data_IF_697309519289
#
_entry.id   IF_697309519289
#
_cell.length_a   1.000
_cell.length_b   1.000
_cell.length_c   1.000
_cell.angle_alpha   90.00
_cell.angle_beta   90.00
_cell.angle_gamma   90.00
#
_symmetry.space_group_name_H-M   'P 1'
#
loop_
_entity.id
_entity.type
_entity.pdbx_description
1 polymer ?
#
# COMPACT_ATOMS: atom_id res chain seq x y z
N UNK A 1 4.12 -4.86 12.70
CA UNK A 1 3.27 -5.80 12.53
C UNK A 1 3.72 -6.44 11.51
N UNK A 2 3.98 -7.69 11.02
CA UNK A 2 4.55 -8.46 9.67
C UNK A 2 3.12 -8.23 8.61
N UNK A 3 3.19 -7.82 7.83
CA UNK A 3 2.37 -7.95 6.16
C UNK A 3 1.52 -8.73 6.24
N UNK A 4 1.89 -10.43 6.40
CA UNK A 4 1.71 -11.54 6.39
C UNK A 4 0.22 -11.73 7.05
N UNK A 5 0.17 -11.21 7.91
CA UNK A 5 -0.45 -11.44 8.80
C UNK A 5 -1.70 -10.64 8.84
N UNK A 6 -1.45 -9.64 7.85
CA UNK A 6 -2.85 -8.16 7.67
C UNK A 6 -4.01 -9.00 7.09
N UNK A 7 -5.25 -8.45 7.49
CA UNK A 7 -6.49 -9.12 7.31
C UNK A 7 -7.06 -8.31 6.33
N UNK A 8 -7.04 -6.87 7.27
CA UNK A 8 -7.63 -5.32 6.87
C UNK A 8 -6.76 -4.78 6.50
N UNK A 9 -6.67 -4.10 5.90
CA UNK A 9 -5.89 -3.14 5.02
C UNK A 9 -6.42 -2.18 4.31
N UNK A 10 -7.10 -0.70 5.22
CA UNK A 10 -7.54 0.13 4.88
C UNK A 10 -6.23 1.60 3.94
N UNK A 11 -7.40 1.57 2.95
CA UNK A 11 -6.78 3.07 2.29
C UNK A 11 -7.37 4.02 2.06
N UNK A 12 -7.02 5.34 2.03
CA UNK A 12 -7.63 6.22 2.28
C UNK A 12 -8.38 6.88 1.19
N UNK A 13 -9.28 7.45 1.20
CA UNK A 13 -9.57 8.69 0.14
C UNK A 13 -10.73 9.35 0.34
N UNK A 14 -11.00 10.49 0.89
CA UNK A 14 -11.64 11.57 1.32
C UNK A 14 -12.64 11.94 0.67
N UNK A 15 -12.38 11.64 -1.02
CA UNK A 15 -13.74 12.25 -2.06
C UNK A 15 -14.71 10.94 -2.00
N UNK A 16 -14.35 9.61 -1.39
CA UNK A 16 -15.24 8.70 -1.55
C UNK A 16 -15.22 8.40 -0.12
N UNK A 17 -15.74 9.07 0.64
CA UNK A 17 -15.81 8.69 2.28
C UNK A 17 -17.15 9.20 2.80
N UNK A 18 -18.27 9.72 1.53
CA UNK A 18 -19.37 10.30 2.48
C UNK A 18 -19.54 11.58 3.20
N UNK A 19 -18.72 12.49 2.86
CA UNK A 19 -18.44 13.79 3.68
C UNK A 19 -17.66 13.62 4.20
N UNK A 20 -17.06 12.63 5.03
CA UNK A 20 -15.93 12.55 5.97
C UNK A 20 -14.34 12.58 5.98
N UNK A 21 -13.69 13.29 6.63
CA UNK A 21 -12.71 13.64 7.06
C UNK A 21 -11.77 12.19 6.80
N UNK A 22 -10.28 12.13 5.98
CA UNK A 22 -9.79 10.70 6.51
C UNK A 22 -9.30 10.46 7.51
N UNK A 23 -9.00 11.39 8.46
CA UNK A 23 -8.50 11.48 9.84
C UNK A 23 -9.88 10.46 10.28
N UNK A 24 -10.86 11.26 10.49
CA UNK A 24 -12.03 10.59 11.65
C UNK A 24 -12.19 9.20 10.90
N UNK A 25 -12.00 8.63 9.33
CA UNK A 25 -12.48 7.18 9.05
C UNK A 25 -11.20 6.50 9.21
N UNK A 26 -9.82 6.76 9.52
CA UNK A 26 -8.90 6.18 10.13
C UNK A 26 -8.97 5.91 11.43
N UNK A 27 -9.15 6.45 12.28
CA UNK A 27 -10.27 6.45 13.79
C UNK A 27 -10.86 5.77 13.82
N UNK A 28 -11.93 5.67 13.06
CA UNK A 28 -13.32 4.53 13.62
C UNK A 28 -12.50 2.97 12.86
N UNK A 29 -11.73 2.94 11.66
CA UNK A 29 -11.21 1.67 11.20
C UNK A 29 -9.68 1.26 12.40
N UNK A 30 -9.13 2.21 13.00
CA UNK A 30 -8.57 1.77 14.18
C UNK A 30 -9.47 0.90 15.38
N UNK A 31 -10.52 2.24 15.80
CA UNK A 31 -11.64 1.59 17.05
C UNK A 31 -12.38 -0.07 16.30
N UNK A 32 -12.73 -0.36 14.77
CA UNK A 32 -12.90 -1.37 14.39
C UNK A 32 -11.73 -2.43 13.69
N UNK A 33 -10.20 -2.22 14.67
CA UNK A 33 -9.16 -3.50 14.40
C UNK A 33 -8.64 -4.00 13.24
N UNK A 34 -8.48 -2.66 12.35
CA UNK A 34 -7.93 -2.36 10.95
C UNK A 34 -6.40 -3.08 11.13
N UNK A 35 -5.54 -3.79 10.78
CA UNK A 35 -4.09 -4.20 10.26
C UNK A 35 -3.45 -2.75 10.17
N UNK A 36 -3.60 -2.35 8.78
CA UNK A 36 -2.68 -1.47 8.32
C UNK A 36 -3.14 -0.25 7.38
N UNK A 37 -3.01 1.10 7.90
CA UNK A 37 -3.65 2.20 6.98
C UNK A 37 -2.65 2.50 6.49
N UNK A 38 -3.16 2.64 4.59
CA UNK A 38 -2.44 3.38 3.62
C UNK A 38 -2.97 4.74 3.40
N UNK A 39 -1.90 5.98 3.58
CA UNK A 39 -2.46 7.34 2.96
C UNK A 39 -2.62 7.40 2.11
N UNK A 40 -3.50 7.45 0.90
CA UNK A 40 -3.78 7.97 -0.16
C UNK A 40 -4.65 9.32 -0.53
N UNK A 41 -4.30 10.20 -0.55
CA UNK A 41 -5.25 11.55 -0.70
C UNK A 41 -4.47 12.10 -2.17
N UNK A 42 -5.13 11.35 -3.48
CA UNK A 42 -4.59 12.41 -4.36
C UNK A 42 -4.79 13.76 -4.83
N UNK A 43 -4.07 14.34 -5.09
CA UNK A 43 -4.77 15.63 -5.50
C UNK A 43 -4.78 16.73 -4.98
N UNK A 44 -3.97 16.70 -3.60
CA UNK A 44 -4.43 17.37 -2.74
C UNK A 44 -2.65 18.20 -2.45
N UNK A 45 -2.44 19.39 -1.79
CA UNK A 45 -1.56 20.30 -1.94
C UNK A 45 -0.23 19.25 -1.30
N UNK A 46 0.25 19.23 -1.08
CA UNK A 46 1.94 18.57 -0.69
C UNK A 46 1.89 18.70 1.04
N UNK A 47 1.88 20.36 1.17
CA UNK A 47 1.54 20.89 2.87
C UNK A 47 -0.02 19.91 3.50
N UNK A 48 -0.57 19.65 2.75
CA UNK A 48 -2.12 19.31 3.48
C UNK A 48 -1.65 17.62 3.42
N UNK A 49 -1.58 17.05 2.28
CA UNK A 49 -0.43 15.71 2.59
C UNK A 49 -0.09 15.23 3.38
N UNK A 50 1.25 16.18 4.05
CA UNK A 50 2.11 16.33 5.33
C UNK A 50 1.43 16.43 6.79
N UNK A 51 0.17 17.31 6.77
CA UNK A 51 -0.29 17.84 8.09
C UNK A 51 -1.52 16.69 8.30
N UNK A 52 -1.88 15.94 7.15
CA UNK A 52 -3.04 14.62 7.55
C UNK A 52 -1.91 13.74 8.08
N UNK A 53 -0.63 13.27 6.91
CA UNK A 53 0.09 12.52 7.62
C UNK A 53 0.71 12.38 8.92
N UNK A 54 1.06 13.36 9.19
CA UNK A 54 1.74 13.60 10.68
C UNK A 54 0.23 13.18 11.74
N UNK A 55 -0.80 13.64 11.68
CA UNK A 55 -1.81 13.65 12.09
C UNK A 55 -2.38 12.11 12.24
N UNK A 56 -2.01 11.06 11.23
CA UNK A 56 -2.55 9.71 10.95
C UNK A 56 -1.34 8.93 11.65
N UNK A 57 0.36 9.22 11.71
CA UNK A 57 0.99 9.03 12.38
C UNK A 57 1.33 8.63 13.72
N UNK A 58 0.27 9.95 14.26
CA UNK A 58 0.27 9.51 15.77
C UNK A 58 -0.86 8.71 16.54
N UNK A 59 -1.84 8.84 15.71
CA UNK A 59 -2.74 8.14 16.03
C UNK A 59 -2.98 6.46 15.79
N UNK A 60 -2.41 6.11 14.79
CA UNK A 60 -1.30 4.74 14.40
C UNK A 60 -0.34 4.10 15.05
N UNK A 61 0.66 5.11 15.40
CA UNK A 61 1.18 4.67 16.08
C UNK A 61 1.19 4.07 17.95
N UNK A 62 -0.07 4.92 18.30
CA UNK A 62 -0.74 4.85 19.80
C UNK A 62 -1.83 3.47 19.20
N UNK A 63 -2.19 3.17 18.30
CA UNK A 63 -3.13 1.98 17.84
C UNK A 63 -1.84 0.55 17.82
N UNK A 64 -0.65 1.16 17.23
CA UNK A 64 0.56 0.07 17.55
C UNK A 64 0.09 -0.43 15.61
N UNK A 65 -0.43 0.45 14.76
CA UNK A 65 -1.13 -0.27 13.61
C UNK A 65 0.09 0.50 12.57
N UNK A 66 0.39 -0.03 11.57
CA UNK A 66 1.67 0.41 10.46
C UNK A 66 0.92 1.73 9.78
N UNK A 67 1.39 2.66 9.55
CA UNK A 67 0.82 3.82 8.94
C UNK A 67 2.05 3.68 7.51
N UNK A 68 1.26 3.22 6.33
CA UNK A 68 2.13 3.37 4.80
C UNK A 68 1.53 4.73 3.98
N UNK A 69 2.59 5.02 3.28
CA UNK A 69 2.15 6.57 2.34
C UNK A 69 2.24 5.72 0.95
N UNK A 70 1.09 6.49 0.24
CA UNK A 70 0.94 5.88 -0.82
C UNK A 70 2.65 6.84 -1.99
N UNK A 71 2.71 6.11 -3.28
CA UNK A 71 3.62 6.64 -4.26
C UNK A 71 4.69 7.79 -3.34
N UNK A 72 5.18 8.33 -2.40
CA UNK A 72 5.61 9.29 -2.09
C UNK A 72 6.76 8.92 -1.09
N UNK A 73 7.86 8.06 -1.88
CA UNK A 73 9.28 7.87 -0.38
C UNK A 73 9.65 9.49 0.21
N UNK A 74 9.44 10.80 -0.55
CA UNK A 74 9.72 11.44 0.57
C UNK A 74 8.71 12.13 1.67
N UNK A 75 7.57 12.12 1.51
CA UNK A 75 6.48 12.04 2.24
C UNK A 75 6.54 11.00 3.41
N UNK A 76 6.55 10.18 2.89
CA UNK A 76 6.91 8.94 4.02
C UNK A 76 8.13 9.01 5.04
N UNK A 77 9.46 9.61 4.66
CA UNK A 77 10.29 9.76 4.89
C UNK A 77 9.93 11.30 6.61
N UNK A 78 9.55 12.35 5.77
CA UNK A 78 8.65 13.57 6.31
C UNK A 78 7.87 13.32 7.64
N UNK A 79 7.00 12.29 7.79
CA UNK A 79 5.93 11.61 8.78
C UNK A 79 6.33 10.99 9.69
N UNK A 80 7.71 10.56 9.41
CA UNK A 80 8.06 9.07 9.65
C UNK A 80 7.51 7.50 10.10
N UNK A 81 6.46 7.94 8.46
CA UNK A 81 5.84 6.56 7.78
C UNK A 81 6.64 5.25 8.14
N UNK A 82 5.86 4.15 8.67
CA UNK A 82 6.46 2.47 9.07
C UNK A 82 6.45 2.26 7.34
N UNK A 83 6.16 2.58 6.70
CA UNK A 83 6.56 2.27 4.89
C UNK A 83 5.99 3.08 3.76
N UNK A 84 6.07 2.65 2.06
CA UNK A 84 5.39 3.13 1.07
C UNK A 84 4.90 2.16 0.18
N UNK A 85 3.90 2.50 -0.29
CA UNK A 85 3.31 1.44 -1.36
C UNK A 85 3.25 2.22 -2.34
N UNK A 86 4.22 1.31 -3.48
CA UNK A 86 4.46 2.01 -4.79
C UNK A 86 3.80 1.67 -5.94
N UNK A 87 3.74 2.20 -7.15
CA UNK A 87 3.11 1.98 -8.40
C UNK A 87 4.44 1.65 -9.64
N UNK A 88 4.09 1.06 -10.58
CA UNK A 88 5.06 0.55 -11.61
C UNK A 88 5.80 1.62 -12.13
N UNK A 89 5.34 3.05 -11.76
CA UNK A 89 5.64 4.28 -12.35
C UNK A 89 6.46 5.27 -11.14
N UNK A 90 6.64 4.75 -10.22
CA UNK A 90 6.81 5.04 -8.86
C UNK A 90 8.55 5.27 -8.77
N UNK A 91 8.72 5.05 -7.52
CA UNK A 91 10.62 5.28 -7.00
C UNK A 91 10.87 3.80 -7.10
N UNK A 92 11.53 3.25 -7.35
CA UNK A 92 12.01 1.83 -7.50
C UNK A 92 12.60 1.04 -5.27
N UNK A 93 11.78 0.31 -5.49
CA UNK A 93 11.94 -0.18 -4.01
C UNK A 93 13.38 -0.30 -3.71
N UNK A 94 14.24 -0.25 -3.89
CA UNK A 94 15.58 0.37 -3.58
C UNK A 94 16.36 1.47 -3.24
N UNK A 95 15.68 2.65 -3.56
CA UNK A 95 15.51 4.21 -3.01
C UNK A 95 14.46 4.47 -1.78
N UNK A 96 13.43 3.25 -2.07
CA UNK A 96 12.73 3.53 -0.44
C UNK A 96 13.61 2.91 0.42
N UNK A 97 14.18 1.55 0.15
CA UNK A 97 15.04 1.10 0.97
C UNK A 97 16.34 2.23 1.30
N UNK A 98 17.05 2.60 0.97
CA UNK A 98 17.97 3.96 0.77
C UNK A 98 17.24 5.37 1.91
N UNK A 99 15.88 5.36 1.75
CA UNK A 99 15.55 6.36 2.18
C UNK A 99 14.93 6.03 3.64
N UNK A 100 14.00 5.34 3.34
CA UNK A 100 13.19 4.86 4.77
C UNK A 100 14.12 3.79 5.93
N UNK A 101 15.24 3.62 5.20
CA UNK A 101 15.98 2.63 6.12
C UNK A 101 15.53 0.91 6.01
N UNK A 102 16.28 -0.38 5.93
CA UNK A 102 15.76 -1.76 5.71
C UNK A 102 14.96 -2.08 6.18
N UNK A 103 14.38 -1.71 7.76
CA UNK A 103 13.41 -1.97 8.14
C UNK A 103 12.12 -1.39 7.60
N UNK A 104 11.58 -0.29 6.45
CA UNK A 104 10.79 -0.06 6.34
C UNK A 104 9.46 -1.22 5.78
N UNK A 105 8.67 -0.72 5.78
CA UNK A 105 7.85 -1.90 4.98
C UNK A 105 7.21 -1.67 3.61
N UNK A 106 7.99 -1.81 2.18
CA UNK A 106 7.44 -1.69 1.37
C UNK A 106 6.87 -2.20 -0.11
N UNK A 107 5.21 -1.72 0.20
CA UNK A 107 4.45 -3.10 -1.12
C UNK A 107 4.86 -2.18 -2.05
N UNK A 108 4.51 -2.99 -3.21
CA UNK A 108 4.27 -3.01 -4.10
C UNK A 108 3.32 -2.94 -5.87
N UNK A 109 2.44 -2.41 -6.03
CA UNK A 109 1.09 -2.65 -6.87
C UNK A 109 2.02 -3.61 -7.97
N UNK A 110 1.19 -4.97 -8.58
CA UNK A 110 1.60 -5.79 -9.13
C UNK A 110 0.06 -6.00 -10.04
N UNK A 111 -0.04 -6.31 -11.26
CA UNK A 111 -1.22 -6.54 -11.87
C UNK A 111 -1.03 -7.90 -12.75
N UNK A 112 0.47 -8.26 -13.01
CA UNK A 112 0.92 -9.24 -13.72
C UNK A 112 1.94 -10.21 -13.02
N UNK A 113 1.88 -11.49 -13.32
CA UNK A 113 3.17 -12.50 -12.83
C UNK A 113 4.33 -11.77 -13.21
N UNK A 114 4.98 -11.69 -14.36
CA UNK A 114 6.09 -10.60 -14.52
C UNK A 114 6.29 -9.71 -13.77
N UNK A 115 5.24 -8.58 -13.21
CA UNK A 115 5.30 -7.56 -12.73
C UNK A 115 5.56 -8.18 -10.85
N UNK A 116 4.88 -8.86 -10.94
CA UNK A 116 4.33 -9.90 -9.49
C UNK A 116 6.52 -10.47 -9.00
N UNK A 117 7.13 -11.34 -9.48
CA UNK A 117 8.17 -11.64 -9.95
C UNK A 117 9.29 -10.50 -9.77
N UNK A 118 8.97 -9.31 -10.53
CA UNK A 118 10.14 -8.32 -10.83
C UNK A 118 9.83 -7.68 -9.24
N UNK A 119 9.09 -7.42 -8.87
CA UNK A 119 8.46 -6.63 -7.02
C UNK A 119 8.87 -7.78 -6.11
N UNK A 120 9.08 -8.79 -5.83
CA UNK A 120 9.26 -10.06 -4.71
C UNK A 120 11.25 -9.77 -4.94
N UNK A 121 11.58 -9.87 -6.50
CA UNK A 121 12.93 -10.06 -6.58
C UNK A 121 13.57 -8.94 -6.19
N UNK A 122 13.17 -7.72 -6.52
CA UNK A 122 13.50 -6.51 -5.86
C UNK A 122 13.37 -6.29 -4.32
N UNK A 123 12.45 -7.25 -3.62
CA UNK A 123 12.19 -7.29 -2.04
C UNK A 123 11.46 -6.10 -1.48
N UNK A 124 10.34 -6.38 -2.53
CA UNK A 124 8.85 -5.93 -2.00
C UNK A 124 8.56 -6.79 -0.63
N UNK A 125 7.87 -6.39 0.47
CA UNK A 125 7.20 -6.80 1.69
C UNK A 125 5.89 -6.97 1.39
N UNK A 126 5.08 -7.18 0.48
CA UNK A 126 3.82 -7.11 0.18
C UNK A 126 3.33 -7.05 -1.48
N UNK A 127 2.86 -7.40 -2.30
CA UNK A 127 2.04 -7.17 -3.65
C UNK A 127 0.55 -6.53 -3.35
N UNK A 128 -0.22 -5.80 -3.77
CA UNK A 128 -1.20 -4.93 -3.99
C UNK A 128 -1.26 -5.24 -5.21
N UNK A 129 -2.41 -6.31 -5.63
CA UNK A 129 -2.89 -7.38 -6.49
C UNK A 129 -3.83 -6.39 -6.69
N UNK A 130 -3.83 -5.61 -8.05
CA UNK A 130 -4.97 -4.32 -8.83
C UNK A 130 -6.13 -4.89 -8.63
N UNK A 131 -7.70 -3.81 -9.72
CA UNK A 131 -8.64 -4.35 -9.00
C UNK A 131 -9.46 -5.88 -9.73
N UNK A 132 -9.03 -6.74 -8.13
CA UNK A 132 -10.00 -7.89 -8.42
C UNK A 132 -11.51 -7.58 -9.18
N UNK A 133 -11.88 -6.59 -8.84
CA UNK A 133 -13.41 -6.50 -8.98
C UNK A 133 -12.76 -5.36 -9.77
N UNK A 134 -14.15 -4.71 -10.99
CA UNK A 134 -13.91 -3.51 -11.47
C UNK A 134 -14.01 -2.79 -10.15
N UNK A 135 -13.47 -1.48 -10.21
CA UNK A 135 -13.57 -0.55 -9.80
C UNK A 135 -13.49 0.73 -10.59
N UNK A 136 -13.90 2.15 -10.20
CA UNK A 136 -13.36 3.67 -10.48
C UNK A 136 -12.56 4.04 -9.66
N UNK A 137 -12.08 3.94 -8.61
CA UNK A 137 -11.13 4.57 -7.15
C UNK A 137 -9.85 4.59 -7.59
N UNK A 138 -8.86 3.92 -8.86
CA UNK A 138 -8.30 4.47 -9.26
C UNK A 138 -7.88 4.17 -10.99
N UNK A 139 -7.54 5.14 -11.28
CA UNK A 139 -7.16 5.06 -12.88
C UNK A 139 -6.24 3.62 -13.68
N UNK A 140 -6.92 2.54 -13.35
CA UNK A 140 -6.54 1.43 -13.42
C UNK A 140 -6.61 1.31 -15.43
N UNK A 141 -6.08 0.92 -16.31
CA UNK A 141 -6.15 0.38 -17.71
C UNK A 141 -7.57 -0.54 -17.92
N UNK A 142 -8.31 -0.73 -18.73
CA UNK A 142 -9.41 -1.36 -18.18
C UNK A 142 -9.28 -2.60 -18.53
N UNK A 143 -7.85 -3.05 -19.22
CA UNK A 143 -7.61 -4.72 -19.54
C UNK A 143 -7.22 -5.67 -18.43
N UNK A 144 -6.78 -4.14 -17.16
CA UNK A 144 -6.44 -5.08 -15.59
C UNK A 144 -7.50 -4.01 -14.87
N UNK A 145 -8.87 -3.98 -15.05
CA UNK A 145 -9.39 -3.51 -14.35
C UNK A 145 -11.08 -4.69 -14.02
N UNK A 146 -10.74 -5.74 -12.91
CA UNK A 146 -11.51 -6.28 -12.31
C UNK A 146 -10.76 -8.07 -13.21
N UNK A 147 -9.27 -7.92 -12.35
CA UNK A 147 -9.19 -9.29 -12.80
C UNK A 147 -8.98 -10.82 -12.47
N UNK A 148 -10.26 -11.02 -11.65
CA UNK A 148 -10.58 -11.74 -11.08
C UNK A 148 -9.69 -12.70 -9.97
N UNK A 149 -10.15 -13.42 -9.09
CA UNK A 149 -9.58 -14.27 -8.60
C UNK A 149 -8.71 -15.13 -8.94
N UNK A 150 -9.27 -15.46 -10.19
CA UNK A 150 -7.60 -16.19 -10.85
C UNK A 150 -6.82 -15.30 -11.08
N UNK A 151 -6.40 -14.70 -11.29
CA UNK A 151 -5.22 -14.00 -11.36
C UNK A 151 -4.48 -13.34 -10.19
N UNK A 152 -5.50 -13.28 -8.90
CA UNK A 152 -4.87 -13.05 -8.03
C UNK A 152 -4.04 -14.20 -7.28
N UNK A 153 -4.57 -15.53 -7.60
CA UNK A 153 -4.30 -16.79 -7.57
C UNK A 153 -2.56 -17.22 -8.48
N UNK A 154 -2.66 -17.02 -9.34
CA UNK A 154 -1.89 -17.18 -10.47
C UNK A 154 -0.57 -16.18 -10.26
N UNK A 155 -0.40 -14.92 -9.39
CA UNK A 155 0.47 -14.03 -8.83
C UNK A 155 0.92 -14.60 -7.69
N UNK A 156 0.18 -14.71 -6.89
CA UNK A 156 0.39 -15.52 -5.46
C UNK A 156 1.36 -16.94 -5.95
N UNK A 157 0.87 -17.98 -6.79
CA UNK A 157 1.41 -19.05 -7.18
C UNK A 157 3.05 -18.57 -7.69
N UNK A 158 3.26 -17.68 -8.45
CA UNK A 158 4.11 -17.30 -9.04
C UNK A 158 5.56 -16.86 -8.74
N UNK A 159 5.12 -16.15 -7.34
CA UNK A 159 6.00 -15.42 -5.99
C UNK A 159 5.46 -16.43 -4.71
N UNK A 160 5.45 -17.43 -4.73
CA UNK A 160 5.57 -18.10 -3.29
C UNK A 160 6.40 -19.13 -3.54
N UNK A 161 7.51 -18.63 -2.59
CA UNK A 161 8.79 -19.11 -2.18
C UNK A 161 9.31 -20.65 -2.36
N UNK A 162 7.62 -21.51 -2.12
CA UNK A 162 7.91 -22.80 -2.66
C UNK A 162 8.38 -23.68 -3.83
N UNK A 163 8.06 -22.55 -5.26
CA UNK A 163 7.62 -22.83 -6.22
C UNK A 163 9.08 -22.41 -7.10
N UNK A 164 10.26 -21.47 -6.42
CA UNK A 164 11.33 -20.80 -6.74
C UNK A 164 12.16 -22.28 -6.86
N UNK A 165 11.99 -23.30 -5.79
CA UNK A 165 12.74 -24.74 -5.76
C UNK A 165 12.53 -25.93 -6.23
N UNK A 166 11.82 -26.25 -7.06
CA UNK A 166 11.67 -27.10 -8.38
C UNK A 166 11.83 -26.72 -10.27
N UNK A 167 12.97 -25.45 -10.46
CA UNK A 167 13.16 -25.20 -11.52
C UNK A 167 14.92 -25.51 -11.42
#
# INVERSE_FOLDING_TARGET
>A
MNPNEWRAYLVTQESRSAGRGSAEIVEAALDGGVDAVQLREKGRPAAERYELGRRLRDVTADAGVPLIVNDRVDLAAAVDADGVHLGQSDLPVSVARDRLGDGAIVGVSASTVPEARAAADAGADYLGVGAVYRTDTKDVPDETNGVGPERVAAIADAVDPVSYTHL
#
